data_IF_405891239049
#
_entry.id   IF_405891239049
#
_cell.length_a   1.000
_cell.length_b   1.000
_cell.length_c   1.000
_cell.angle_alpha   90.00
_cell.angle_beta   90.00
_cell.angle_gamma   90.00
#
_symmetry.space_group_name_H-M   'P 1'
#
loop_
_entity.id
_entity.type
_entity.pdbx_description
1 polymer ?
#
# COMPACT_ATOMS: atom_id res chain seq x y z
N UNK A 1 2.12 18.08 -23.53
CA UNK A 1 2.20 18.56 -21.49
C UNK A 1 2.65 17.93 -21.11
N UNK A 2 3.42 17.86 -19.91
CA UNK A 2 3.68 16.96 -19.10
C UNK A 2 2.25 16.41 -18.10
N UNK A 3 2.14 15.64 -18.06
CA UNK A 3 1.16 15.19 -16.62
C UNK A 3 1.94 15.87 -14.97
N UNK A 4 0.84 16.67 -14.85
CA UNK A 4 1.77 17.45 -13.44
C UNK A 4 0.20 16.84 -12.61
N UNK A 5 0.58 16.21 -11.05
CA UNK A 5 -0.44 16.72 -10.13
C UNK A 5 -1.09 17.57 -9.58
N UNK A 6 -2.14 17.68 -9.56
CA UNK A 6 -2.54 18.99 -9.00
C UNK A 6 -1.58 19.05 -7.15
N UNK A 7 -1.54 20.10 -6.54
CA UNK A 7 -0.95 20.44 -5.10
C UNK A 7 -1.97 19.83 -4.16
N UNK A 8 -3.03 19.57 -4.55
CA UNK A 8 -4.24 18.84 -3.76
C UNK A 8 -3.54 17.63 -3.42
N UNK A 9 -3.52 16.79 -4.87
CA UNK A 9 -3.22 15.62 -4.86
C UNK A 9 -1.83 15.14 -4.53
N UNK A 10 -0.83 16.00 -4.56
CA UNK A 10 0.56 15.55 -3.65
C UNK A 10 0.02 15.37 -2.38
N UNK A 11 -0.35 16.92 -1.73
CA UNK A 11 -0.91 16.68 -0.35
C UNK A 11 -1.19 15.85 0.35
N UNK A 12 -2.46 14.96 -0.40
CA UNK A 12 -3.39 13.82 0.07
C UNK A 12 -2.10 12.86 0.12
N UNK A 13 -1.18 12.42 -0.86
CA UNK A 13 -0.74 11.43 -1.01
C UNK A 13 0.76 11.15 0.04
N UNK A 14 0.79 12.62 0.42
CA UNK A 14 1.88 12.54 1.80
C UNK A 14 1.45 12.24 3.06
N UNK A 15 0.05 12.97 2.86
CA UNK A 15 -0.56 12.67 3.96
C UNK A 15 -0.98 11.23 4.59
N UNK A 16 -1.56 10.52 3.42
CA UNK A 16 -1.48 9.37 3.26
C UNK A 16 -0.62 8.28 3.32
N UNK A 17 0.88 8.89 2.99
CA UNK A 17 1.79 7.68 3.32
C UNK A 17 2.18 7.98 4.50
N UNK A 18 2.00 9.25 5.07
CA UNK A 18 2.07 9.54 6.47
C UNK A 18 1.22 8.60 7.15
N UNK A 19 -0.07 8.50 7.17
CA UNK A 19 -0.88 7.47 7.88
C UNK A 19 -0.19 6.06 7.51
N UNK A 20 0.37 5.42 6.20
CA UNK A 20 0.36 4.38 6.78
C UNK A 20 1.71 4.20 7.26
N UNK A 21 2.33 4.81 7.23
CA UNK A 21 3.87 4.39 7.97
C UNK A 21 3.72 4.22 9.17
N UNK A 22 3.38 5.20 9.76
CA UNK A 22 2.70 5.25 11.37
C UNK A 22 1.61 3.94 11.43
N UNK A 23 0.68 3.58 10.34
CA UNK A 23 -0.01 2.17 11.08
C UNK A 23 0.90 1.15 11.07
N UNK A 24 2.17 1.14 10.10
CA UNK A 24 2.71 -0.05 9.59
C UNK A 24 3.59 -0.38 11.13
N UNK A 25 4.28 0.97 11.76
CA UNK A 25 4.79 0.87 12.64
C UNK A 25 3.84 0.34 13.64
N UNK A 26 2.68 0.62 14.21
CA UNK A 26 2.08 0.31 14.86
C UNK A 26 1.85 -1.36 14.89
N UNK A 27 1.96 -1.79 13.52
CA UNK A 27 1.53 -2.86 13.38
C UNK A 27 2.69 -3.86 13.63
N UNK A 28 3.96 -3.42 13.19
CA UNK A 28 5.44 -4.32 13.39
C UNK A 28 5.70 -4.22 14.92
N UNK A 29 4.72 -3.27 15.46
CA UNK A 29 5.57 -2.66 16.87
C UNK A 29 5.33 -4.05 17.93
N UNK A 30 6.48 -4.45 18.41
CA UNK A 30 6.25 -5.40 19.51
C UNK A 30 5.56 -5.28 21.16
N UNK A 31 4.64 -5.96 21.62
CA UNK A 31 4.54 -5.83 22.97
C UNK A 31 5.53 -5.82 23.61
N UNK A 32 5.61 -4.40 24.37
CA UNK A 32 6.95 -4.65 25.46
C UNK A 32 6.50 -4.26 26.44
N UNK A 33 5.60 -4.93 26.93
CA UNK A 33 4.82 -4.82 27.86
C UNK A 33 5.19 -5.68 28.84
N UNK A 34 6.18 -6.22 30.09
CA UNK A 34 6.83 -7.05 30.21
C UNK A 34 5.44 -8.37 31.04
N UNK A 35 4.36 -7.26 31.52
CA UNK A 35 2.90 -8.26 31.88
C UNK A 35 2.68 -8.71 30.44
N UNK A 36 2.86 -8.66 28.94
CA UNK A 36 1.81 -9.14 28.41
C UNK A 36 2.85 -9.98 27.75
N UNK A 37 4.00 -10.66 27.87
CA UNK A 37 4.45 -11.92 27.62
C UNK A 37 4.38 -12.71 28.29
N UNK A 38 3.75 -12.30 29.92
CA UNK A 38 3.85 -13.09 30.76
C UNK A 38 2.65 -14.10 31.05
N UNK A 39 2.39 -15.19 30.30
CA UNK A 39 0.87 -15.66 30.25
C UNK A 39 0.60 -17.18 31.28
N UNK A 40 1.05 -17.22 32.43
CA UNK A 40 1.16 -18.16 33.17
C UNK A 40 -0.50 -19.15 33.13
N UNK A 41 -0.47 -20.16 33.19
CA UNK A 41 -1.54 -20.85 33.40
C UNK A 41 -2.43 -21.07 31.57
N UNK A 42 -1.67 -20.07 30.90
CA UNK A 42 -2.01 -19.86 29.62
C UNK A 42 -2.57 -21.47 29.23
N UNK A 43 -4.13 -21.82 28.47
CA UNK A 43 -4.27 -22.80 27.73
C UNK A 43 -3.82 -22.97 26.16
N UNK A 44 -3.52 -24.27 25.60
CA UNK A 44 -3.43 -24.15 24.64
C UNK A 44 -4.09 -23.55 23.34
N UNK A 45 -5.28 -23.32 23.53
CA UNK A 45 -6.02 -22.48 22.66
C UNK A 45 -5.80 -20.79 23.01
N UNK A 46 -5.92 -20.46 24.06
CA UNK A 46 -4.69 -19.60 23.94
C UNK A 46 -3.70 -18.56 23.56
N UNK A 47 -2.93 -20.18 23.68
CA UNK A 47 -1.62 -19.73 22.47
C UNK A 47 -1.70 -19.62 21.59
N UNK A 48 -2.98 -20.52 20.16
CA UNK A 48 -3.35 -20.40 19.15
C UNK A 48 -4.32 -19.40 18.81
N UNK A 49 -4.47 -18.71 20.12
CA UNK A 49 -5.44 -17.49 19.57
C UNK A 49 -4.41 -16.00 19.59
N UNK A 50 -3.22 -16.82 20.22
CA UNK A 50 -1.88 -15.17 19.86
C UNK A 50 -1.14 -15.59 18.56
N UNK A 51 -0.85 -16.38 17.98
CA UNK A 51 -0.84 -17.18 16.90
C UNK A 51 -1.17 -17.01 16.27
N UNK A 52 -2.45 -17.01 15.94
CA UNK A 52 -3.51 -16.29 15.12
C UNK A 52 -3.69 -15.22 14.99
N UNK A 53 -3.14 -14.31 16.05
CA UNK A 53 -3.15 -12.98 16.24
C UNK A 53 -1.91 -12.29 15.20
N UNK A 54 -0.71 -13.09 15.15
CA UNK A 54 0.52 -12.00 14.91
C UNK A 54 0.85 -12.62 13.80
N UNK A 55 -0.21 -13.96 12.98
CA UNK A 55 -0.21 -13.92 11.60
C UNK A 55 -1.27 -12.96 10.73
N UNK A 56 -2.47 -12.36 11.81
CA UNK A 56 -3.46 -11.60 11.27
C UNK A 56 -2.57 -10.16 11.13
N UNK A 57 -1.52 -10.22 11.99
CA UNK A 57 -1.10 -8.77 12.16
C UNK A 57 0.28 -8.80 10.82
N UNK A 58 0.98 -9.68 10.85
CA UNK A 58 1.84 -9.90 9.97
C UNK A 58 0.92 -9.77 8.47
N UNK A 59 0.03 -10.18 7.64
CA UNK A 59 -0.79 -9.99 6.70
C UNK A 59 -0.92 -8.70 6.49
N UNK A 60 -1.50 -8.02 7.57
CA UNK A 60 -2.38 -6.82 7.71
C UNK A 60 -0.87 -5.70 7.44
N UNK A 61 0.15 -5.87 8.22
CA UNK A 61 1.69 -5.64 7.84
C UNK A 61 1.99 -5.17 6.41
N UNK A 62 1.90 -6.68 5.59
CA UNK A 62 1.79 -6.56 4.16
C UNK A 62 1.14 -5.48 3.74
N UNK A 63 -0.01 -5.71 4.02
CA UNK A 63 -0.84 -5.04 2.93
C UNK A 63 -0.72 -3.80 2.95
N UNK A 64 -0.65 -3.02 4.23
CA UNK A 64 0.09 -1.57 4.87
C UNK A 64 1.02 -1.14 3.71
N UNK A 65 2.48 -1.96 3.45
CA UNK A 65 3.46 -2.06 2.71
C UNK A 65 3.28 -1.85 1.80
N UNK A 66 2.87 -2.88 1.35
CA UNK A 66 2.33 -2.14 -0.51
C UNK A 66 1.86 -1.19 -1.05
N UNK A 67 0.48 -1.60 -0.30
CA UNK A 67 0.02 0.66 -0.43
C UNK A 67 1.13 1.70 -0.43
N UNK A 68 1.71 1.59 0.53
CA UNK A 68 2.95 2.76 1.23
C UNK A 68 3.91 2.81 -0.07
N UNK A 69 3.97 1.59 -0.62
CA UNK A 69 5.18 1.44 -1.73
C UNK A 69 4.21 1.97 -2.93
N UNK A 70 2.83 1.70 -3.56
CA UNK A 70 2.47 2.22 -4.75
C UNK A 70 2.32 3.62 -4.37
N UNK A 71 1.85 4.13 -2.77
CA UNK A 71 2.02 6.09 -2.36
C UNK A 71 3.32 6.09 -2.83
N UNK A 72 4.38 5.80 -2.96
CA UNK A 72 6.10 6.15 -2.73
C UNK A 72 6.03 6.32 -3.77
N UNK A 73 5.53 5.54 -4.81
CA UNK A 73 6.11 5.34 -6.13
C UNK A 73 5.03 6.17 -7.18
N UNK A 74 3.57 6.64 -6.79
CA UNK A 74 3.40 7.59 -7.10
C UNK A 74 3.92 9.07 -6.87
N UNK A 75 4.51 9.08 -6.07
CA UNK A 75 4.77 10.63 -5.62
C UNK A 75 6.34 10.76 -6.14
N UNK A 76 6.91 9.75 -6.29
CA UNK A 76 7.77 9.30 -7.52
C UNK A 76 7.84 9.70 -8.81
N UNK A 77 6.47 9.42 -9.33
CA UNK A 77 6.10 9.64 -11.00
C UNK A 77 6.21 10.71 -10.65
N UNK A 78 4.94 11.58 -9.62
CA UNK A 78 4.89 13.17 -9.80
C UNK A 78 6.53 13.61 -10.05
N UNK A 79 7.24 13.32 -9.09
CA UNK A 79 8.76 14.01 -9.26
C UNK A 79 9.03 14.30 -10.77
N UNK A 80 8.57 12.81 -11.49
CA UNK A 80 9.31 12.73 -12.84
C UNK A 80 8.53 13.31 -13.56
N UNK A 81 7.35 13.65 -13.02
CA UNK A 81 6.64 14.64 -14.61
C UNK A 81 5.39 13.54 -14.78
N UNK A 82 5.74 12.30 -14.34
CA UNK A 82 4.71 10.94 -15.15
C UNK A 82 3.65 10.47 -14.36
N UNK A 83 2.86 11.39 -13.29
CA UNK A 83 1.92 11.02 -13.05
C UNK A 83 0.82 11.07 -13.94
N UNK A 84 0.09 10.11 -13.45
CA UNK A 84 -1.34 9.71 -14.36
C UNK A 84 -1.05 8.99 -15.52
N UNK A 85 0.00 8.56 -15.63
CA UNK A 85 0.48 7.93 -16.95
C UNK A 85 0.95 6.46 -16.93
N UNK A 86 0.12 5.03 -17.17
CA UNK A 86 0.18 3.79 -16.94
C UNK A 86 2.00 3.52 -16.58
N UNK A 87 2.50 2.83 -15.56
CA UNK A 87 4.05 2.61 -16.05
C UNK A 87 4.08 1.26 -16.91
N UNK A 88 3.32 0.77 -17.26
CA UNK A 88 3.47 -0.37 -17.60
C UNK A 88 2.96 -0.24 -19.83
N UNK A 89 2.14 0.29 -19.84
CA UNK A 89 1.80 0.65 -21.07
C UNK A 89 1.92 2.04 -21.37
N UNK A 90 2.27 3.05 -20.67
CA UNK A 90 2.50 4.35 -20.36
C UNK A 90 1.01 4.91 -21.76
N UNK A 91 0.54 4.54 -21.48
CA UNK A 91 -1.10 5.49 -21.50
C UNK A 91 -1.78 6.12 -20.76
N UNK A 92 -2.13 7.12 -20.93
CA UNK A 92 -2.57 7.55 -19.53
C UNK A 92 -4.03 6.84 -18.71
N UNK A 93 -3.74 7.05 -17.38
CA UNK A 93 -4.79 6.27 -16.42
C UNK A 93 -5.88 7.12 -16.42
N UNK A 94 -7.06 6.90 -16.59
CA UNK A 94 -8.46 7.15 -16.82
C UNK A 94 -8.28 8.01 -14.96
N UNK A 95 -9.05 9.13 -15.67
CA UNK A 95 -9.60 10.38 -14.33
C UNK A 95 -10.19 9.45 -13.40
N UNK A 96 -11.22 9.02 -13.53
CA UNK A 96 -11.88 8.31 -12.77
C UNK A 96 -11.24 7.11 -11.61
N UNK A 97 -10.29 6.60 -12.43
CA UNK A 97 -9.34 5.08 -11.26
C UNK A 97 -8.81 6.32 -10.64
N UNK A 98 -8.12 7.93 -11.06
CA UNK A 98 -7.33 8.18 -10.17
C UNK A 98 -7.97 9.14 -9.06
N UNK A 99 -9.24 9.15 -9.63
CA UNK A 99 -10.23 9.64 -8.51
C UNK A 99 -10.03 8.69 -6.97
N UNK A 100 -10.00 7.47 -7.99
CA UNK A 100 -11.03 6.21 -6.39
C UNK A 100 -9.28 6.49 -6.29
N UNK A 101 -8.34 5.97 -6.98
CA UNK A 101 -7.07 5.51 -6.40
C UNK A 101 -6.00 6.69 -6.88
N UNK A 102 -6.07 7.76 -5.67
CA UNK A 102 -4.81 8.40 -6.39
C UNK A 102 -3.30 8.52 -6.37
N UNK A 103 -3.35 6.88 -6.02
CA UNK A 103 -1.57 6.53 -6.21
C UNK A 103 -1.72 5.33 -7.04
N UNK A 104 -2.09 5.61 -7.92
CA UNK A 104 -2.67 4.45 -8.74
C UNK A 104 -1.62 4.97 -9.82
N UNK A 105 -0.68 3.69 -10.28
CA UNK A 105 0.47 3.90 -10.97
C UNK A 105 0.13 3.04 -12.61
N UNK A 106 -0.70 2.52 -12.45
CA UNK A 106 -1.15 1.38 -13.93
C UNK A 106 -2.82 1.69 -13.94
N UNK A 107 -2.55 1.80 -15.26
CA UNK A 107 -4.37 1.67 -15.46
C UNK A 107 -4.86 0.50 -15.45
N UNK A 108 -6.44 0.57 -15.59
CA UNK A 108 -7.19 -0.44 -15.28
C UNK A 108 -6.76 -1.89 -15.47
N UNK A 109 -6.28 -2.13 -17.30
CA UNK A 109 -5.94 -2.97 -17.97
C UNK A 109 -4.78 -3.93 -17.25
N UNK A 110 -3.63 -2.89 -17.43
CA UNK A 110 -2.74 -3.51 -16.41
C UNK A 110 -2.27 -3.87 -15.13
N UNK A 111 -3.02 -3.50 -14.52
CA UNK A 111 -3.40 -3.71 -13.16
C UNK A 111 -4.04 -5.00 -12.68
N UNK A 112 -4.60 -5.61 -13.56
CA UNK A 112 -5.60 -6.47 -13.85
C UNK A 112 -4.72 -7.83 -14.36
N UNK A 113 -4.06 -7.07 -14.92
CA UNK A 113 -3.50 -7.97 -15.53
C UNK A 113 -1.77 -8.24 -15.03
N UNK A 114 -1.52 -7.57 -14.03
CA UNK A 114 -0.59 -7.53 -13.42
C UNK A 114 0.32 -8.83 -13.30
N UNK A 115 -0.79 -9.85 -12.83
CA UNK A 115 0.13 -11.61 -12.73
C UNK A 115 0.26 -12.09 -14.20
N UNK A 116 0.15 -11.83 -15.06
CA UNK A 116 0.22 -12.48 -15.77
C UNK A 116 1.14 -11.52 -16.91
N UNK A 117 1.61 -12.52 -17.85
CA UNK A 117 2.42 -11.68 -19.08
C UNK A 117 1.55 -10.92 -19.40
N UNK A 118 2.48 -9.54 -19.98
CA UNK A 118 1.23 -8.42 -20.85
C UNK A 118 1.27 -8.99 -22.19
N UNK A 119 -0.34 -9.18 -22.41
CA UNK A 119 -0.89 -9.60 -23.91
C UNK A 119 -0.03 -8.70 -24.86
N UNK A 120 0.03 -9.60 -25.91
CA UNK A 120 0.81 -9.00 -27.18
C UNK A 120 -0.26 -8.26 -27.32
N UNK A 121 0.03 -6.97 -28.08
CA UNK A 121 -0.58 -6.22 -28.52
C UNK A 121 -1.48 -5.51 -27.68
N UNK A 122 -1.29 -5.35 -26.98
CA UNK A 122 -2.69 -4.75 -25.63
C UNK A 122 -1.33 -3.36 -25.26
#
# INVERSE_FOLDING_TARGET
MSPTAPPEVVTLLQARLTELEAELAGLNARPTEPGAQVQYGKRAGDHIAQVTDQLARARAAEQVEKLAEQVRAALQRIDQGAYGICEVCQLPIPEARLAVLPWATRCVDCAAGASGPAPAGS
#
